data_IF_153501140398
#
_entry.id   IF_153501140398
#
_cell.length_a   1.000
_cell.length_b   1.000
_cell.length_c   1.000
_cell.angle_alpha   90.00
_cell.angle_beta   90.00
_cell.angle_gamma   90.00
#
_symmetry.space_group_name_H-M   'P 1'
#
loop_
_entity.id
_entity.type
_entity.pdbx_description
1 polymer ?
#
# COMPACT_ATOMS: atom_id res chain seq x y z
N UNK A 1 -0.46 -12.35 -16.47
CA UNK A 1 -0.34 -13.20 -15.31
C UNK A 1 -1.94 -13.29 -14.45
N UNK A 2 -1.60 -14.02 -13.70
CA UNK A 2 -3.11 -14.41 -12.65
C UNK A 2 -4.05 -13.68 -12.46
N UNK A 3 -3.20 -12.10 -12.19
CA UNK A 3 -3.58 -10.63 -11.47
C UNK A 3 -4.78 -10.24 -12.76
N UNK A 4 -4.23 -10.41 -13.73
CA UNK A 4 -5.01 -9.80 -15.36
C UNK A 4 -6.16 -10.95 -16.09
N UNK A 5 -5.33 -11.98 -16.44
CA UNK A 5 -6.94 -13.37 -16.92
C UNK A 5 -7.87 -13.51 -16.03
N UNK A 6 -7.42 -13.69 -14.05
CA UNK A 6 -8.83 -14.23 -14.00
C UNK A 6 -9.20 -13.09 -12.91
N UNK A 7 -8.38 -12.29 -12.37
CA UNK A 7 -9.37 -11.28 -11.91
C UNK A 7 -9.61 -9.69 -12.20
N UNK A 8 -8.71 -9.31 -13.63
CA UNK A 8 -9.47 -8.49 -14.53
C UNK A 8 -8.53 -7.28 -13.98
N UNK A 9 -7.62 -7.65 -13.15
CA UNK A 9 -6.69 -5.89 -12.23
C UNK A 9 -5.77 -5.76 -13.51
N UNK A 10 -5.54 -4.34 -13.95
CA UNK A 10 -4.60 -3.80 -14.78
C UNK A 10 -3.32 -4.91 -14.76
N UNK A 11 -3.10 -4.72 -16.15
CA UNK A 11 -1.71 -5.59 -16.08
C UNK A 11 -0.36 -4.55 -17.08
N UNK A 12 -1.19 -3.51 -16.97
CA UNK A 12 0.08 -2.71 -16.81
C UNK A 12 1.63 -2.48 -16.96
N UNK A 13 2.83 -1.39 -16.82
CA UNK A 13 3.96 -1.77 -16.47
C UNK A 13 4.56 -2.23 -14.88
N UNK A 14 3.55 -1.91 -14.07
CA UNK A 14 3.63 -1.63 -12.68
C UNK A 14 4.24 -3.02 -12.56
N UNK A 15 5.18 -2.96 -11.27
CA UNK A 15 5.62 -4.28 -10.29
C UNK A 15 6.10 -5.10 -11.25
N UNK A 16 7.07 -4.87 -12.41
CA UNK A 16 7.91 -5.19 -13.56
C UNK A 16 9.02 -5.30 -13.04
N UNK A 17 9.91 -4.31 -12.43
CA UNK A 17 10.76 -3.74 -11.86
C UNK A 17 11.01 -4.26 -10.47
N UNK A 18 12.34 -4.13 -10.02
CA UNK A 18 12.50 -4.84 -8.71
C UNK A 18 13.71 -3.13 -7.84
N UNK A 19 13.52 -2.73 -7.03
CA UNK A 19 13.95 -2.15 -6.00
C UNK A 19 14.36 -2.35 -4.68
N UNK A 20 15.64 -2.54 -4.39
CA UNK A 20 16.23 -2.78 -3.02
C UNK A 20 16.18 -1.52 -2.32
N UNK A 21 15.95 -1.59 -1.39
CA UNK A 21 15.61 -0.28 -0.47
C UNK A 21 16.85 -0.61 0.78
N UNK A 22 17.69 0.63 1.19
CA UNK A 22 18.37 0.42 2.59
C UNK A 22 17.49 0.03 4.00
N UNK A 23 16.80 -0.12 3.85
CA UNK A 23 15.88 0.18 5.01
C UNK A 23 14.51 -0.79 5.20
N UNK A 24 14.06 -1.56 5.72
CA UNK A 24 13.24 -2.78 6.08
C UNK A 24 11.91 -1.37 5.80
N UNK A 25 11.84 -0.88 4.96
CA UNK A 25 10.15 0.37 5.34
C UNK A 25 10.61 1.06 3.73
N UNK A 26 9.62 1.35 3.18
CA UNK A 26 9.45 2.22 2.59
C UNK A 26 9.57 3.63 2.55
N UNK A 27 8.70 4.41 3.72
CA UNK A 27 8.17 6.28 4.48
C UNK A 27 8.00 5.72 5.63
N UNK A 28 8.33 6.71 6.11
CA UNK A 28 7.44 7.04 7.61
C UNK A 28 6.25 8.18 7.22
N UNK A 29 5.20 7.66 8.05
CA UNK A 29 4.08 8.12 8.32
C UNK A 29 3.82 9.13 9.32
N UNK A 30 3.70 10.28 9.53
CA UNK A 30 3.08 10.71 10.09
C UNK A 30 1.82 11.67 10.39
N UNK A 31 1.40 10.84 11.15
CA UNK A 31 -0.38 11.16 11.76
C UNK A 31 -0.62 12.03 12.76
N UNK A 32 -1.21 13.14 12.80
CA UNK A 32 -1.54 13.76 14.34
C UNK A 32 -3.14 14.06 14.42
N UNK A 33 -3.84 14.46 15.47
CA UNK A 33 -4.56 14.79 15.88
C UNK A 33 -4.85 15.87 17.00
N UNK A 34 -5.82 17.00 17.49
CA UNK A 34 -5.56 17.31 18.32
C UNK A 34 -5.73 16.35 19.77
N UNK A 35 -5.53 16.74 21.05
CA UNK A 35 -5.66 15.83 22.28
C UNK A 35 -7.21 15.52 22.70
N UNK A 36 -7.54 13.75 22.80
CA UNK A 36 -8.74 13.57 23.04
C UNK A 36 -9.64 13.90 22.03
N UNK A 37 -9.31 14.13 20.62
CA UNK A 37 -9.75 13.87 19.08
C UNK A 37 -9.49 12.70 18.46
N UNK A 38 -10.44 11.68 17.78
CA UNK A 38 -9.94 10.58 16.39
C UNK A 38 -10.04 11.51 15.78
N UNK A 39 -10.49 12.68 15.39
CA UNK A 39 -10.24 13.45 13.90
C UNK A 39 -8.99 13.98 13.73
N UNK A 40 -8.20 12.80 12.37
CA UNK A 40 -6.97 12.97 12.29
C UNK A 40 -6.87 14.62 11.48
N UNK A 41 -5.52 15.56 11.81
CA UNK A 41 -4.94 16.38 11.58
C UNK A 41 -5.21 16.15 9.42
N UNK A 42 -5.81 16.67 8.40
CA UNK A 42 -5.77 16.51 7.29
C UNK A 42 -4.69 17.58 6.45
N UNK A 43 -4.09 17.08 5.37
CA UNK A 43 -3.39 17.21 4.22
C UNK A 43 -3.94 17.02 2.91
N UNK A 44 -4.23 18.03 2.57
CA UNK A 44 -5.08 17.88 1.43
C UNK A 44 -4.01 18.77 0.01
N UNK A 45 -3.90 17.48 -1.00
CA UNK A 45 -3.57 17.70 -2.23
C UNK A 45 -4.02 17.85 -3.56
N UNK A 46 -3.43 18.08 -4.69
CA UNK A 46 -4.62 18.74 -5.59
C UNK A 46 -5.16 17.44 -6.14
N UNK A 47 -4.06 16.51 -6.06
CA UNK A 47 -5.03 15.35 -6.81
C UNK A 47 -5.54 13.73 -6.20
N UNK A 48 -4.68 14.17 -5.34
CA UNK A 48 -5.04 12.79 -4.44
C UNK A 48 -5.97 13.17 -3.00
N UNK A 49 -6.39 14.45 -3.23
CA UNK A 49 -7.48 15.16 -2.44
C UNK A 49 -6.22 15.04 -0.39
N UNK A 50 -7.54 14.94 0.25
CA UNK A 50 -6.75 14.85 1.48
C UNK A 50 -6.85 13.59 2.66
N UNK A 51 -5.60 13.70 2.69
CA UNK A 51 -5.19 12.63 3.80
C UNK A 51 -5.07 12.60 5.22
N UNK A 52 -5.19 11.81 5.86
CA UNK A 52 -5.19 11.66 7.40
C UNK A 52 -3.73 11.88 7.80
N UNK A 53 -2.92 11.57 7.46
CA UNK A 53 -1.18 11.71 7.25
C UNK A 53 -0.38 12.35 5.98
N UNK A 54 0.96 12.10 6.09
CA UNK A 54 1.96 12.76 5.81
C UNK A 54 2.91 11.55 5.63
N UNK A 55 3.39 11.53 4.38
CA UNK A 55 4.43 10.60 4.51
C UNK A 55 5.91 10.93 4.02
N UNK A 56 6.95 10.18 4.41
CA UNK A 56 8.42 11.03 4.14
C UNK A 56 9.39 9.74 3.92
N UNK A 57 10.13 9.98 3.11
CA UNK A 57 11.13 8.85 2.50
C UNK A 57 12.49 9.04 3.66
N UNK A 58 12.59 10.28 4.20
CA UNK A 58 13.65 10.12 5.40
C UNK A 58 12.98 10.42 6.81
N UNK A 59 13.48 9.53 7.77
CA UNK A 59 12.60 9.48 9.26
C UNK A 59 13.10 10.69 9.58
N UNK A 60 14.18 11.69 9.13
CA UNK A 60 14.61 12.92 10.15
C UNK A 60 13.83 14.04 9.53
N UNK A 61 13.25 14.10 8.17
CA UNK A 61 12.02 14.93 8.13
C UNK A 61 11.05 14.57 8.81
N UNK A 62 10.43 13.73 8.85
CA UNK A 62 9.43 13.24 9.25
C UNK A 62 9.35 13.37 10.73
N UNK A 63 10.37 12.97 11.55
CA UNK A 63 10.41 13.50 13.05
C UNK A 63 10.85 15.29 13.59
N UNK A 64 11.12 15.87 12.30
CA UNK A 64 11.25 17.28 12.56
C UNK A 64 9.60 17.41 12.07
N UNK A 65 8.79 17.38 11.33
CA UNK A 65 7.50 17.64 11.43
C UNK A 65 6.76 16.89 12.59
N UNK A 66 6.90 15.91 13.07
CA UNK A 66 6.45 15.13 14.56
C UNK A 66 6.49 16.02 15.55
N UNK A 67 7.65 16.59 16.06
CA UNK A 67 8.21 17.81 16.85
C UNK A 67 7.83 19.12 16.65
N UNK A 68 7.18 19.42 15.79
CA UNK A 68 6.62 20.81 15.35
C UNK A 68 5.21 20.53 15.77
N UNK A 69 5.04 19.77 15.19
CA UNK A 69 3.16 19.29 15.80
C UNK A 69 3.18 19.08 17.00
N UNK A 70 3.92 18.21 17.98
CA UNK A 70 3.76 18.16 19.20
C UNK A 70 3.75 19.51 19.61
N UNK A 71 5.00 20.10 19.87
CA UNK A 71 5.06 21.58 20.19
C UNK A 71 3.91 21.98 19.95
N UNK A 72 3.12 22.20 18.75
CA UNK A 72 2.04 23.07 18.80
C UNK A 72 0.70 21.75 19.49
N UNK A 73 0.56 21.28 20.35
CA UNK A 73 0.14 20.88 21.05
C UNK A 73 -0.92 18.87 20.35
N UNK A 74 -0.59 18.76 19.32
CA UNK A 74 -1.25 17.35 18.90
C UNK A 74 -0.25 16.56 19.40
N UNK A 75 -1.41 15.28 19.44
CA UNK A 75 -0.78 14.27 19.63
C UNK A 75 -0.62 13.44 18.25
N UNK A 76 0.77 12.82 18.16
CA UNK A 76 1.43 12.72 16.99
C UNK A 76 1.96 10.79 16.90
N UNK A 77 1.61 10.46 15.97
CA UNK A 77 1.97 9.12 15.94
C UNK A 77 3.04 8.98 14.22
N UNK A 78 4.02 8.00 14.66
CA UNK A 78 4.80 7.86 13.60
C UNK A 78 4.54 6.25 13.44
N UNK A 79 4.10 5.94 12.07
CA UNK A 79 4.59 4.73 11.40
C UNK A 79 4.83 3.98 10.33
N UNK A 80 5.19 3.26 10.21
CA UNK A 80 6.51 2.85 9.06
C UNK A 80 5.74 2.11 7.78
N UNK A 81 5.40 2.44 6.88
CA UNK A 81 4.97 1.99 5.80
C UNK A 81 5.97 0.90 4.90
N UNK A 82 5.70 -0.62 4.45
CA UNK A 82 6.65 -1.03 4.03
C UNK A 82 5.75 -1.65 2.74
N UNK A 83 4.63 -0.62 2.31
CA UNK A 83 4.40 -0.83 0.74
C UNK A 83 4.76 0.80 0.27
N UNK A 84 4.00 1.05 -1.09
CA UNK A 84 4.29 2.18 -2.19
C UNK A 84 3.55 1.76 -2.89
N UNK A 85 2.92 2.49 -3.35
CA UNK A 85 1.74 2.68 -4.47
C UNK A 85 1.55 4.06 -5.11
N UNK A 86 1.84 4.01 -6.43
CA UNK A 86 1.53 5.24 -6.99
C UNK A 86 -0.17 5.79 -7.49
N UNK A 87 -0.91 4.42 -6.56
CA UNK A 87 -2.14 4.13 -7.55
C UNK A 87 -2.59 4.25 -9.16
N UNK A 88 -1.54 3.71 -9.70
CA UNK A 88 -1.34 3.81 -11.20
C UNK A 88 -1.21 4.92 -11.95
N UNK A 89 -1.34 6.32 -10.92
CA UNK A 89 -1.00 7.55 -11.56
C UNK A 89 0.19 7.48 -12.24
N UNK A 90 1.18 6.92 -12.34
CA UNK A 90 2.57 6.88 -13.02
C UNK A 90 2.89 5.57 -13.61
N UNK A 91 1.55 4.81 -14.10
CA UNK A 91 1.94 3.63 -14.28
C UNK A 91 0.88 3.58 -16.08
N UNK A 92 1.13 4.98 -16.37
CA UNK A 92 0.58 5.36 -18.05
C UNK A 92 1.39 4.91 -18.84
N UNK A 93 0.70 4.43 -20.32
CA UNK A 93 1.41 4.49 -21.15
C UNK A 93 2.04 5.23 -22.18
N UNK A 94 1.66 6.13 -21.84
CA UNK A 94 2.60 7.58 -22.62
C UNK A 94 4.07 8.16 -21.33
N UNK A 95 4.02 7.38 -20.15
CA UNK A 95 5.25 7.43 -19.02
C UNK A 95 5.98 6.40 -19.51
N UNK A 96 7.65 6.53 -18.90
CA UNK A 96 8.73 5.64 -19.54
C UNK A 96 8.38 4.63 -18.08
N UNK A 97 8.81 3.38 -18.28
CA UNK A 97 8.76 2.49 -17.41
C UNK A 97 9.34 2.61 -16.12
N UNK A 98 10.12 3.23 -16.28
CA UNK A 98 11.19 3.71 -15.02
C UNK A 98 9.97 4.65 -13.74
N UNK A 99 9.22 5.59 -14.31
CA UNK A 99 8.08 5.67 -13.50
C UNK A 99 7.19 4.91 -12.64
N UNK A 100 6.67 3.45 -13.21
CA UNK A 100 6.29 2.60 -12.87
C UNK A 100 6.03 1.89 -11.31
N UNK A 101 5.78 1.84 -10.81
CA UNK A 101 5.93 1.17 -9.14
C UNK A 101 6.49 -0.24 -9.22
N UNK A 102 7.56 0.08 -8.22
CA UNK A 102 8.42 -1.08 -8.35
C UNK A 102 8.20 -2.40 -7.59
N UNK A 103 8.62 -3.62 -7.31
CA UNK A 103 8.70 -4.24 -6.21
C UNK A 103 9.71 -3.79 -5.56
N UNK A 104 9.39 -3.90 -4.17
CA UNK A 104 10.65 -3.39 -3.69
C UNK A 104 11.02 -4.49 -2.29
N UNK A 105 11.87 -4.62 -2.04
CA UNK A 105 12.77 -5.34 -0.99
C UNK A 105 11.86 -5.33 -0.32
N UNK A 106 11.03 -4.60 0.67
CA UNK A 106 10.29 -4.88 1.39
C UNK A 106 9.14 -6.01 1.74
N UNK A 107 8.49 -6.43 0.06
CA UNK A 107 7.94 -7.55 -0.16
C UNK A 107 8.77 -8.65 -0.07
N UNK A 108 9.90 -8.85 -0.39
CA UNK A 108 10.21 -10.28 -0.09
C UNK A 108 10.70 -10.20 1.11
N UNK A 109 10.44 -9.81 2.06
CA UNK A 109 10.61 -9.86 3.40
C UNK A 109 9.48 -10.80 3.80
N UNK A 110 8.39 -11.07 3.43
CA UNK A 110 6.83 -11.82 3.54
C UNK A 110 6.87 -13.13 3.10
N UNK A 111 6.39 -13.85 3.31
CA UNK A 111 5.58 -14.71 3.01
C UNK A 111 4.77 -14.69 1.31
N UNK A 112 4.77 -15.56 0.38
CA UNK A 112 4.48 -15.79 -0.65
C UNK A 112 3.64 -15.30 -0.39
N UNK A 113 2.31 -15.50 0.33
CA UNK A 113 0.80 -15.33 0.21
C UNK A 113 0.69 -13.84 0.45
N UNK A 114 1.28 -13.11 1.92
CA UNK A 114 1.55 -11.90 2.25
C UNK A 114 2.16 -11.31 0.77
N UNK A 115 2.97 -11.98 0.09
CA UNK A 115 3.44 -10.64 -1.12
C UNK A 115 2.21 -10.78 -1.72
N UNK A 116 1.52 -11.92 -2.68
CA UNK A 116 0.65 -12.00 -3.87
C UNK A 116 -0.63 -11.18 -2.92
N UNK A 117 -0.74 -10.77 -2.11
CA UNK A 117 -2.11 -10.46 -0.68
C UNK A 117 -1.56 -8.91 -1.10
N UNK A 118 -0.47 -8.63 -0.82
CA UNK A 118 -0.29 -7.14 -1.05
C UNK A 118 -0.40 -6.38 -2.44
N UNK A 119 0.59 -7.16 -3.86
CA UNK A 119 0.26 -6.83 -4.75
C UNK A 119 -1.16 -6.95 -5.23
N UNK A 120 -1.94 -7.54 -5.27
CA UNK A 120 -3.33 -7.60 -5.54
C UNK A 120 -4.25 -6.40 -5.16
N UNK A 121 -3.15 -6.24 -3.65
CA UNK A 121 -3.94 -4.68 -2.72
C UNK A 121 -3.80 -4.02 -3.97
N UNK A 122 -2.91 -3.03 -4.04
CA UNK A 122 -2.38 -2.16 -4.68
C UNK A 122 -2.73 -2.14 -5.94
N UNK A 123 -2.74 -3.26 -6.88
CA UNK A 123 -3.50 -3.04 -7.89
C UNK A 123 -4.92 -2.90 -7.72
N UNK A 124 -5.40 -3.63 -6.89
CA UNK A 124 -7.04 -3.12 -6.67
C UNK A 124 -6.95 -1.66 -7.06
N UNK A 125 -6.86 -0.40 -6.56
CA UNK A 125 -6.28 0.46 -6.18
C UNK A 125 -6.08 1.52 -7.39
N UNK A 126 -5.35 1.22 -8.72
CA UNK A 126 -5.50 1.35 -9.97
C UNK A 126 -7.11 0.75 -10.71
N UNK A 127 -7.90 0.33 -10.00
CA UNK A 127 -9.64 0.28 -10.60
C UNK A 127 -10.16 0.96 -10.35
N UNK A 128 -10.20 1.19 -8.77
CA UNK A 128 -11.41 2.34 -8.21
C UNK A 128 -10.50 2.88 -7.46
N UNK A 129 -10.89 4.35 -7.08
CA UNK A 129 -10.15 5.49 -6.20
C UNK A 129 -11.35 6.24 -6.46
N UNK A 130 -11.92 6.63 -4.87
CA UNK A 130 -12.56 7.71 -4.74
C UNK A 130 -11.87 8.34 -3.95
N UNK A 131 -11.43 10.34 -4.60
CA UNK A 131 -10.73 10.80 -3.76
C UNK A 131 -11.15 11.45 -2.58
N UNK A 132 -10.61 11.54 -1.35
CA UNK A 132 -10.89 12.43 0.01
C UNK A 132 -12.06 11.15 0.69
N UNK A 133 -11.85 9.64 -0.17
CA UNK A 133 -12.54 8.52 1.24
C UNK A 133 -11.67 7.37 0.70
N UNK A 134 -10.52 7.95 2.03
CA UNK A 134 -10.12 6.75 2.55
C UNK A 134 -10.07 5.13 3.26
N UNK A 135 -11.71 5.35 3.84
CA UNK A 135 -12.28 4.54 4.33
C UNK A 135 -12.24 3.37 3.10
N UNK A 136 -13.19 4.31 2.22
CA UNK A 136 -13.42 3.25 0.91
C UNK A 136 -12.40 2.52 0.18
N UNK A 137 -11.64 2.99 -0.17
CA UNK A 137 -10.70 2.82 -0.82
C UNK A 137 -10.04 1.64 -0.43
N UNK A 138 -9.40 1.85 0.63
CA UNK A 138 -9.15 0.57 1.73
C UNK A 138 -10.07 -0.61 1.65
N UNK A 139 -11.30 -0.10 1.63
CA UNK A 139 -11.84 -1.27 2.03
C UNK A 139 -12.25 -2.02 0.77
N UNK A 140 -12.44 -1.27 0.01
CA UNK A 140 -12.22 -1.78 -1.53
C UNK A 140 -11.04 -2.58 -2.04
N UNK A 141 -10.23 -2.12 -1.67
CA UNK A 141 -8.81 -2.81 -2.00
C UNK A 141 -8.21 -4.01 -0.67
N UNK A 142 -8.72 -4.07 0.50
CA UNK A 142 -8.67 -5.39 1.36
C UNK A 142 -9.53 -6.12 0.56
N UNK A 143 -10.87 -6.06 0.27
CA UNK A 143 -11.95 -7.13 0.24
C UNK A 143 -11.39 -7.57 -1.50
N UNK A 144 -10.36 -6.73 -2.35
CA UNK A 144 -10.24 -7.53 -3.75
C UNK A 144 -9.16 -8.21 -3.20
N UNK A 145 -8.40 -7.77 -2.64
CA UNK A 145 -7.31 -8.43 -1.79
C UNK A 145 -7.59 -9.79 -1.30
N UNK A 146 -8.33 -10.39 -0.58
CA UNK A 146 -9.08 -11.66 0.15
C UNK A 146 -9.15 -12.11 -0.89
N UNK A 147 -10.70 -11.73 -1.39
CA UNK A 147 -10.73 -12.95 -2.26
C UNK A 147 -10.20 -13.17 -3.55
N UNK A 148 -9.32 -12.07 -4.26
CA UNK A 148 -8.17 -12.74 -5.22
C UNK A 148 -7.03 -13.57 -4.77
N UNK A 149 -6.60 -13.35 -2.83
CA UNK A 149 -5.78 -14.18 -2.38
C UNK A 149 -6.33 -15.75 -3.04
N UNK A 150 -7.22 -15.44 -2.59
CA UNK A 150 -8.16 -17.22 -1.84
C UNK A 150 -7.89 -17.89 -3.63
N UNK A 151 -8.37 -17.55 -4.76
CA UNK A 151 -8.87 -17.63 -5.93
C UNK A 151 -7.39 -18.21 -6.21
N UNK A 152 -6.54 -17.26 -6.36
CA UNK A 152 -4.65 -17.47 -6.40
C UNK A 152 -4.38 -18.83 -6.01
N UNK A 153 -4.70 -19.13 -4.78
CA UNK A 153 -4.35 -20.15 -3.38
C UNK A 153 -4.72 -21.50 -4.05
N UNK A 154 -6.12 -21.17 -4.55
CA UNK A 154 -7.05 -22.72 -5.30
C UNK A 154 -6.75 -23.13 -6.52
N UNK A 155 -6.34 -22.11 -7.49
CA UNK A 155 -5.69 -21.90 -9.16
C UNK A 155 -3.92 -22.65 -8.92
N UNK A 156 -3.35 -22.57 -7.70
CA UNK A 156 -1.74 -22.78 -7.56
C UNK A 156 -1.23 -24.15 -6.89
N UNK A 157 -2.73 -24.55 -6.38
CA UNK A 157 -2.73 -25.63 -5.69
C UNK A 157 -1.88 -25.54 -4.06
N UNK A 158 -1.60 -24.67 -3.98
CA UNK A 158 -0.78 -23.93 -2.88
C UNK A 158 -1.88 -23.95 -1.60
N UNK A 159 -3.25 -23.93 -1.60
CA UNK A 159 -4.25 -24.71 -0.77
C UNK A 159 -4.11 -25.30 -0.07
N UNK A 160 -4.12 -26.66 -0.88
CA UNK A 160 -4.22 -28.05 -0.23
C UNK A 160 -3.37 -28.69 0.51
N UNK A 161 -1.65 -27.89 0.39
CA UNK A 161 -0.51 -28.58 1.23
C UNK A 161 -0.99 -28.07 2.73
N UNK A 162 -1.92 -26.90 2.83
CA UNK A 162 -1.83 -26.00 4.29
C UNK A 162 -2.97 -26.97 5.10
N UNK A 163 -4.12 -27.13 4.13
CA UNK A 163 -5.08 -28.23 4.79
C UNK A 163 -4.62 -29.81 4.98
N UNK A 164 -3.89 -30.54 4.54
CA UNK A 164 -2.98 -31.64 4.49
C UNK A 164 -2.55 -31.37 6.28
N UNK A 165 -1.70 -30.16 6.50
CA UNK A 165 -0.86 -30.13 7.39
C UNK A 165 -1.65 -30.07 8.66
N UNK A 166 -3.28 -29.37 8.55
CA UNK A 166 -4.33 -29.18 9.46
C UNK A 166 -4.57 -30.65 9.67
N UNK A 167 -4.97 -31.63 9.39
CA UNK A 167 -5.64 -32.59 9.49
C UNK A 167 -4.55 -33.84 10.14
N UNK A 168 -3.14 -33.41 10.00
CA UNK A 168 -2.37 -34.51 10.83
C UNK A 168 -1.87 -33.86 12.05
#
# INVERSE_FOLDING_TARGET
SFASTELNLPSGNGYKSYVELPNSYVSVLVSAAPPFSLNPKQWCYLIIGCQGYRGYFDIADAEQLANELRENGFDVSLSYASAYSTLGYLNQSWLPDYFSDPVLSTFLQRSDRELIATLIHEMAHQVVYVAGDTSFNESYATFVEQEGTLQYLRASNLGDEKEQIRQN
#
